data_IF_571734433968
#
_entry.id   IF_571734433968
#
_cell.length_a   1.000
_cell.length_b   1.000
_cell.length_c   1.000
_cell.angle_alpha   90.00
_cell.angle_beta   90.00
_cell.angle_gamma   90.00
#
_symmetry.space_group_name_H-M   'P 1'
#
loop_
_entity.id
_entity.type
_entity.pdbx_description
1 polymer ?
#
# COMPACT_ATOMS: atom_id res chain seq x y z
N UNK A 1 -15.11 -10.93 32.07
CA UNK A 1 -14.18 -10.03 31.66
C UNK A 1 -13.76 -9.96 30.07
N UNK A 2 -13.55 -9.19 29.33
CA UNK A 2 -13.61 -9.41 27.66
C UNK A 2 -12.14 -8.60 27.14
N UNK A 3 -11.13 -8.70 28.17
CA UNK A 3 -10.05 -7.94 27.96
C UNK A 3 -9.30 -8.94 26.45
N UNK A 4 -10.15 -10.32 26.14
CA UNK A 4 -9.37 -11.01 24.35
C UNK A 4 -10.42 -10.06 23.45
N UNK A 5 -11.06 -9.24 23.47
CA UNK A 5 -11.62 -8.85 22.36
C UNK A 5 -11.01 -7.74 21.38
N UNK A 6 -10.89 -7.87 20.52
CA UNK A 6 -10.28 -7.03 19.63
C UNK A 6 -11.42 -6.17 18.85
N UNK A 7 -11.74 -5.19 18.71
CA UNK A 7 -12.81 -4.43 17.93
C UNK A 7 -11.57 -3.77 17.36
N UNK A 8 -12.55 -3.62 15.61
CA UNK A 8 -11.87 -3.57 14.41
C UNK A 8 -12.69 -1.84 13.94
N UNK A 9 -12.37 -0.73 13.83
CA UNK A 9 -12.50 -0.02 12.97
C UNK A 9 -12.43 -0.01 11.55
N UNK A 10 -13.87 -0.08 10.84
CA UNK A 10 -13.41 0.26 8.86
C UNK A 10 -13.53 1.06 8.07
N UNK A 11 -13.16 2.00 8.01
CA UNK A 11 -12.92 3.38 7.11
C UNK A 11 -12.96 3.51 6.16
N UNK A 12 -14.12 3.95 5.33
CA UNK A 12 -13.80 3.55 3.56
C UNK A 12 -12.62 4.68 3.49
N UNK A 13 -11.58 4.46 2.85
CA UNK A 13 -11.14 5.95 2.18
C UNK A 13 -11.67 6.82 0.98
N UNK A 14 -12.06 5.92 -0.10
CA UNK A 14 -12.87 6.26 -1.26
C UNK A 14 -12.44 5.23 -2.60
N UNK A 15 -13.16 5.84 -3.58
CA UNK A 15 -12.27 4.78 -4.56
C UNK A 15 -10.82 5.70 -5.26
N UNK A 16 -10.06 4.88 -5.00
CA UNK A 16 -8.36 5.00 -5.42
C UNK A 16 -8.39 4.63 -6.66
N UNK A 17 -7.04 5.06 -7.67
CA UNK A 17 -6.09 4.76 -8.28
C UNK A 17 -5.52 3.50 -7.69
N UNK A 18 -5.40 2.22 -8.58
CA UNK A 18 -4.34 1.36 -7.84
C UNK A 18 -3.46 1.11 -9.43
N UNK A 19 -2.50 0.86 -9.26
CA UNK A 19 -1.55 0.22 -10.10
C UNK A 19 -0.77 -0.46 -9.09
N UNK A 20 0.58 -0.75 -9.97
CA UNK A 20 1.50 -2.16 -9.75
C UNK A 20 2.61 -1.62 -9.73
N UNK A 21 3.94 -1.98 -9.07
CA UNK A 21 5.14 -1.71 -9.09
C UNK A 21 6.20 -2.84 -8.75
N UNK A 22 7.27 -2.99 -9.70
CA UNK A 22 8.28 -4.23 -9.08
C UNK A 22 9.34 -3.47 -8.31
N UNK A 23 9.92 -4.24 -7.62
CA UNK A 23 11.23 -4.20 -7.53
C UNK A 23 12.73 -3.78 -8.32
N UNK A 24 12.37 -2.83 -9.06
CA UNK A 24 13.82 -2.34 -10.23
C UNK A 24 14.13 -1.27 -10.21
N UNK A 25 15.32 -0.62 -10.63
CA UNK A 25 15.76 0.33 -10.54
C UNK A 25 15.31 1.75 -11.38
N UNK A 26 14.59 0.89 -12.30
CA UNK A 26 13.88 2.04 -13.21
C UNK A 26 12.48 2.40 -12.38
N UNK A 27 11.57 1.71 -11.19
CA UNK A 27 10.94 2.14 -10.89
C UNK A 27 10.67 2.34 -9.08
N UNK A 28 11.89 2.52 -8.49
CA UNK A 28 12.27 2.64 -7.42
C UNK A 28 13.33 3.48 -6.92
N UNK A 29 14.13 3.09 -6.79
CA UNK A 29 15.58 3.51 -6.09
C UNK A 29 16.68 2.80 -7.03
N UNK A 30 17.43 3.15 -7.69
CA UNK A 30 18.72 2.67 -8.39
C UNK A 30 19.56 1.07 -7.27
N UNK A 31 19.35 1.67 -6.71
CA UNK A 31 20.44 0.30 -5.28
C UNK A 31 19.17 -0.85 -5.08
N UNK A 32 17.88 -0.39 -6.30
CA UNK A 32 17.10 -2.00 -6.06
C UNK A 32 17.16 -3.28 -7.13
N UNK A 33 17.75 -4.34 -6.12
CA UNK A 33 17.98 -4.91 -6.84
C UNK A 33 17.24 -6.58 -7.10
N UNK A 34 15.90 -6.50 -7.01
CA UNK A 34 15.14 -7.68 -6.86
C UNK A 34 14.64 -7.74 -5.29
N UNK A 35 13.68 -8.33 -5.11
CA UNK A 35 13.19 -8.68 -3.91
C UNK A 35 13.59 -8.82 -2.64
N UNK A 36 14.81 -8.98 -2.43
CA UNK A 36 15.29 -8.66 -1.31
C UNK A 36 16.62 -7.68 -0.88
N UNK A 37 16.27 -6.49 -1.94
CA UNK A 37 16.87 -5.78 -2.16
C UNK A 37 16.67 -4.20 -1.61
N UNK A 38 15.67 -3.95 -1.93
CA UNK A 38 14.80 -2.70 -2.02
C UNK A 38 14.47 -2.35 -0.82
N UNK A 39 14.06 -1.76 -0.20
CA UNK A 39 13.95 -0.63 1.10
C UNK A 39 12.66 0.11 0.89
N UNK A 40 11.50 0.03 0.86
CA UNK A 40 10.48 0.88 1.68
C UNK A 40 10.81 2.22 2.00
N UNK A 41 10.22 3.52 1.85
CA UNK A 41 10.18 4.39 2.99
C UNK A 41 10.41 4.55 4.29
N UNK A 42 9.86 3.32 4.93
CA UNK A 42 9.86 2.96 6.25
C UNK A 42 10.81 1.78 6.98
N UNK A 43 12.40 1.44 5.63
CA UNK A 43 13.52 1.40 5.72
C UNK A 43 13.31 -0.02 5.86
N UNK A 44 12.13 -0.63 5.17
CA UNK A 44 11.63 -2.28 5.17
C UNK A 44 12.16 -2.74 3.61
N UNK A 45 12.15 -4.19 3.51
CA UNK A 45 12.10 -4.43 2.51
C UNK A 45 10.66 -4.75 1.77
N UNK A 46 10.92 -4.27 0.60
CA UNK A 46 9.35 -4.77 -0.08
C UNK A 46 8.68 -5.96 0.18
N UNK A 47 7.27 -6.02 -0.11
CA UNK A 47 6.80 -7.54 -0.16
C UNK A 47 5.77 -7.24 -0.44
N UNK A 48 5.43 -8.53 -1.15
CA UNK A 48 4.02 -8.77 -1.46
C UNK A 48 2.78 -8.25 -0.85
N UNK A 49 2.75 -8.17 0.52
CA UNK A 49 1.75 -7.65 1.19
C UNK A 49 2.18 -5.94 1.23
N UNK A 50 3.16 -5.41 0.72
CA UNK A 50 3.50 -4.29 1.23
C UNK A 50 2.48 -3.01 0.13
N UNK A 51 2.16 -1.84 0.01
CA UNK A 51 2.06 -0.47 -0.36
C UNK A 51 2.67 0.48 -0.27
N UNK A 52 2.62 1.33 -1.41
CA UNK A 52 3.19 2.40 -1.15
C UNK A 52 1.94 3.32 -1.57
N UNK A 53 2.11 4.47 -0.88
CA UNK A 53 0.62 5.99 -1.13
C UNK A 53 0.97 6.35 -1.74
N UNK A 54 0.23 7.24 -2.24
CA UNK A 54 0.53 8.84 -2.83
C UNK A 54 0.52 9.52 -1.25
N UNK A 55 1.51 10.48 -1.54
CA UNK A 55 1.89 11.55 -0.09
C UNK A 55 0.73 12.24 0.26
N UNK A 56 -0.35 12.53 -0.44
CA UNK A 56 -1.44 12.88 -0.15
C UNK A 56 -2.54 12.64 0.95
N UNK A 57 -2.28 10.90 0.60
CA UNK A 57 -3.32 10.46 1.59
C UNK A 57 -2.60 10.27 2.87
N UNK A 58 -1.12 10.47 3.29
CA UNK A 58 -0.80 10.35 4.29
C UNK A 58 -0.23 11.52 5.03
N UNK A 59 -0.39 13.23 3.77
CA UNK A 59 -0.50 14.35 4.62
C UNK A 59 -1.64 14.75 5.14
N UNK A 60 -2.72 14.41 4.67
CA UNK A 60 -4.23 14.09 5.26
C UNK A 60 -4.52 13.31 6.40
N UNK A 61 -3.85 12.74 6.65
CA UNK A 61 -3.92 12.02 8.03
C UNK A 61 -5.09 10.69 7.68
N UNK A 62 -5.68 10.57 6.49
CA UNK A 62 -6.73 9.41 6.22
C UNK A 62 -6.06 7.83 6.26
N UNK A 63 -4.81 7.69 5.79
CA UNK A 63 -3.50 6.66 5.74
C UNK A 63 -2.43 6.96 6.45
N UNK A 64 -1.74 6.15 7.56
CA UNK A 64 -0.73 6.28 7.90
C UNK A 64 0.57 5.07 8.02
N UNK A 65 1.49 4.84 7.66
CA UNK A 65 2.27 3.86 7.26
C UNK A 65 1.93 3.02 8.73
N UNK A 66 2.57 1.64 7.98
CA UNK A 66 1.76 0.46 8.78
C UNK A 66 0.37 0.12 9.18
N UNK A 67 -0.46 0.94 8.46
CA UNK A 67 -2.11 0.70 8.50
C UNK A 67 -2.44 -0.44 7.46
N UNK A 68 -3.14 -1.06 7.47
CA UNK A 68 -3.67 -2.07 7.05
C UNK A 68 -4.98 -1.43 6.46
N UNK A 69 -4.55 -1.48 5.06
CA UNK A 69 -5.75 -1.33 3.96
C UNK A 69 -6.16 -2.61 3.14
N UNK A 70 -7.69 -2.91 3.17
CA UNK A 70 -8.47 -3.56 2.21
C UNK A 70 -8.98 -3.02 0.98
N UNK A 71 -8.28 -3.75 0.09
CA UNK A 71 -8.51 -3.18 -1.45
C UNK A 71 -9.29 -4.13 -2.36
N UNK A 72 -10.76 -3.63 -2.81
CA UNK A 72 -11.38 -4.10 -3.17
C UNK A 72 -10.90 -4.63 -4.46
N UNK A 73 -11.59 -6.23 -4.34
CA UNK A 73 -10.82 -7.41 -5.66
C UNK A 73 -8.95 -7.78 -5.46
N UNK A 74 -8.55 -6.85 -4.16
CA UNK A 74 -7.15 -7.43 -4.00
C UNK A 74 -6.67 -7.97 -3.36
N UNK A 75 -7.16 -7.25 -1.76
CA UNK A 75 -7.24 -8.08 -0.52
C UNK A 75 -6.75 -6.89 0.42
N UNK A 76 -6.20 -8.16 1.19
CA UNK A 76 -5.54 -6.60 2.48
C UNK A 76 -3.89 -6.64 1.87
N UNK A 77 -3.43 -4.85 2.63
CA UNK A 77 -2.34 -4.79 2.24
C UNK A 77 -1.87 -3.79 3.29
N UNK A 78 -0.42 -4.16 3.63
CA UNK A 78 0.13 -2.95 4.45
C UNK A 78 0.56 -1.84 3.75
N UNK A 79 0.57 -0.80 4.16
CA UNK A 79 1.23 0.81 3.96
C UNK A 79 2.60 0.69 4.91
N UNK A 80 3.43 0.90 3.81
CA UNK A 80 5.27 0.77 4.04
C UNK A 80 5.76 1.43 3.08
N UNK A 81 5.41 2.56 2.06
CA UNK A 81 5.92 2.84 1.26
C UNK A 81 5.05 4.30 0.84
N UNK A 82 5.60 5.03 0.07
CA UNK A 82 5.37 6.27 -0.46
C UNK A 82 5.89 6.16 -2.14
N UNK A 83 4.40 6.82 -3.17
CA UNK A 83 4.79 6.85 -4.15
C UNK A 83 5.52 8.40 -4.44
N UNK A 84 5.63 8.73 -5.75
CA UNK A 84 6.12 9.50 -6.50
C UNK A 84 5.04 10.97 -5.86
N UNK A 85 5.74 11.95 -6.13
CA UNK A 85 5.04 13.33 -5.09
C UNK A 85 4.05 13.82 -6.00
N UNK A 86 4.08 13.37 -7.21
CA UNK A 86 3.04 14.34 -8.01
C UNK A 86 1.94 12.91 -8.24
N UNK A 87 1.64 12.07 -7.75
CA UNK A 87 0.43 11.20 -7.96
C UNK A 87 -0.28 11.20 -6.89
N UNK A 88 -1.78 11.43 -6.81
CA UNK A 88 -2.42 11.74 -6.21
C UNK A 88 -4.19 10.52 -5.88
N UNK A 89 -4.30 10.17 -4.41
CA UNK A 89 -5.25 9.72 -4.66
C UNK A 89 -4.69 8.36 -4.75
N UNK A 90 -3.91 7.40 -4.96
CA UNK A 90 -3.35 6.26 -6.05
C UNK A 90 -2.79 5.44 -4.97
N UNK A 91 -2.58 4.34 -4.80
CA UNK A 91 -2.17 3.22 -3.80
C UNK A 91 -1.38 2.25 -5.07
N UNK A 92 -0.48 2.10 -4.62
CA UNK A 92 0.55 1.28 -5.79
C UNK A 92 0.95 0.13 -5.34
N UNK A 93 0.38 -1.45 -5.72
CA UNK A 93 0.62 -2.72 -4.90
C UNK A 93 2.06 -3.33 -5.42
N UNK A 94 2.46 -3.63 -4.87
CA UNK A 94 4.14 -4.62 -4.70
C UNK A 94 4.26 -5.84 -5.50
N UNK A 95 4.52 -6.06 -7.04
CA UNK A 95 4.42 -7.17 -7.33
C UNK A 95 5.60 -7.93 -7.81
N UNK A 96 5.73 -8.94 -7.83
CA UNK A 96 7.19 -9.72 -7.95
C UNK A 96 7.60 -9.82 -9.92
N UNK A 97 6.82 -10.28 -10.70
CA UNK A 97 6.81 -10.50 -11.84
C UNK A 97 6.06 -9.41 -12.72
N UNK A 98 7.03 -9.09 -13.98
CA UNK A 98 6.70 -8.39 -14.93
C UNK A 98 5.02 -8.67 -15.65
N UNK A 99 4.52 -10.07 -15.72
CA UNK A 99 3.49 -10.32 -16.34
C UNK A 99 2.68 -10.09 -15.43
N UNK A 100 3.04 -10.03 -14.03
CA UNK A 100 2.18 -10.06 -12.82
C UNK A 100 1.40 -7.94 -12.90
N UNK A 101 2.71 -7.37 -13.15
CA UNK A 101 2.62 -5.78 -13.20
C UNK A 101 1.61 -5.59 -14.35
N UNK A 102 2.19 -6.06 -15.81
CA UNK A 102 1.38 -6.42 -16.79
C UNK A 102 -0.49 -6.17 -16.62
N UNK A 103 -0.58 -7.60 -16.06
CA UNK A 103 -1.97 -7.88 -16.36
C UNK A 103 -2.66 -7.01 -14.91
N UNK A 104 -1.93 -6.72 -13.99
CA UNK A 104 -2.41 -5.50 -12.99
C UNK A 104 -3.11 -4.39 -13.49
N UNK A 105 -2.42 -3.67 -14.22
CA UNK A 105 -2.85 -2.35 -15.29
C UNK A 105 -3.13 -1.33 -14.04
N UNK A 106 -4.20 -0.82 -14.51
CA UNK A 106 -4.88 0.58 -13.78
C UNK A 106 -5.93 0.31 -13.73
N UNK A 107 -6.53 0.43 -12.27
CA UNK A 107 -7.96 -0.34 -11.64
C UNK A 107 -8.00 1.50 -11.28
N UNK A 108 -9.31 1.08 -10.65
CA UNK A 108 -10.12 2.21 -9.97
C UNK A 108 -10.93 1.35 -8.49
N UNK A 109 -10.65 1.25 -7.59
CA UNK A 109 -10.72 0.45 -6.77
C UNK A 109 -11.20 1.00 -5.57
N UNK A 110 -12.51 0.63 -4.33
CA UNK A 110 -13.02 1.07 -3.09
C UNK A 110 -11.65 0.16 -2.05
N UNK A 111 -11.44 1.44 -1.50
CA UNK A 111 -10.53 0.87 -0.34
C UNK A 111 -10.42 1.71 1.07
N UNK A 112 -10.46 0.52 2.24
CA UNK A 112 -10.98 0.79 3.46
C UNK A 112 -9.29 0.97 4.17
N UNK A 113 -9.48 1.40 5.38
CA UNK A 113 -8.12 1.55 6.29
C UNK A 113 -8.99 0.75 7.66
N UNK A 114 -8.45 -0.43 7.98
CA UNK A 114 -9.11 -1.57 8.77
C UNK A 114 -7.80 -1.60 9.94
N UNK A 115 -8.14 -0.92 11.14
CA UNK A 115 -7.70 -0.37 12.23
C UNK A 115 -8.21 -0.76 13.69
N UNK A 116 -7.24 -1.07 14.79
CA UNK A 116 -8.16 -1.42 16.33
C UNK A 116 -9.36 -0.05 16.32
N UNK A 117 -10.35 -0.05 17.48
CA UNK A 117 -11.10 0.52 17.71
C UNK A 117 -10.47 1.39 19.22
N UNK A 118 -9.91 2.06 18.66
CA UNK A 118 -9.22 3.08 19.95
C UNK A 118 -9.88 4.01 21.01
N UNK A 119 -10.10 3.91 21.96
CA UNK A 119 -10.73 4.74 23.28
C UNK A 119 -10.00 5.81 23.56
#
# INVERSE_FOLDING_TARGET
MLEGFLVLKIILIGTLTITSYRAVPEQTKPECTGRHRCETSIGENVSELGVAVSPDLLASGRVHYRDCLYISGVGFRIVDDTTNSRLRNTVDVFVYEKAEEKAFGVRHLKVWVVQPDQK
#
